data_IF_571122979394
#
_entry.id   IF_571122979394
#
_cell.length_a   1.000
_cell.length_b   1.000
_cell.length_c   1.000
_cell.angle_alpha   90.00
_cell.angle_beta   90.00
_cell.angle_gamma   90.00
#
_symmetry.space_group_name_H-M   'P 1'
#
loop_
_entity.id
_entity.type
_entity.pdbx_description
1 polymer ?
#
# COMPACT_ATOMS: atom_id res chain seq x y z
N UNK A 1 13.40 101.11 -27.18
CA UNK A 1 12.08 100.66 -26.03
C UNK A 1 12.12 99.26 -26.56
N UNK A 2 12.72 98.27 -26.32
CA UNK A 2 12.67 96.96 -26.24
C UNK A 2 12.93 96.35 -25.40
N UNK A 3 11.81 95.63 -24.82
CA UNK A 3 11.71 94.78 -23.69
C UNK A 3 11.49 93.61 -23.97
N UNK A 4 12.79 92.72 -23.79
CA UNK A 4 13.27 91.44 -23.49
C UNK A 4 12.53 90.58 -22.24
N UNK A 5 11.71 89.23 -22.72
CA UNK A 5 11.70 88.64 -22.25
C UNK A 5 12.03 87.62 -22.24
N UNK A 6 12.22 86.91 -20.81
CA UNK A 6 13.07 85.22 -20.43
C UNK A 6 12.43 84.73 -20.57
N UNK A 7 12.14 83.79 -20.71
CA UNK A 7 10.91 82.21 -20.72
C UNK A 7 11.95 81.49 -19.54
N UNK A 8 12.09 81.31 -18.22
CA UNK A 8 12.52 79.80 -17.78
C UNK A 8 11.72 78.40 -18.02
N UNK A 9 12.54 77.98 -18.84
CA UNK A 9 11.72 76.40 -18.77
C UNK A 9 12.31 75.47 -17.80
N UNK A 10 11.05 74.86 -17.09
CA UNK A 10 11.34 74.17 -16.06
C UNK A 10 11.55 72.73 -16.44
N UNK A 11 12.47 72.18 -16.32
CA UNK A 11 12.47 70.35 -16.38
C UNK A 11 11.96 69.83 -14.99
N UNK A 12 10.42 68.96 -16.05
CA UNK A 12 9.98 67.90 -15.22
C UNK A 12 10.38 66.90 -15.04
N UNK A 13 11.13 66.19 -14.14
CA UNK A 13 12.06 64.74 -14.51
C UNK A 13 11.06 64.03 -13.95
N UNK A 14 10.34 63.03 -14.82
CA UNK A 14 9.37 61.90 -14.41
C UNK A 14 10.01 60.80 -13.91
N UNK A 15 10.15 60.89 -12.72
CA UNK A 15 11.06 59.22 -12.10
C UNK A 15 9.86 57.83 -12.74
N UNK A 16 10.20 57.18 -13.43
CA UNK A 16 9.36 56.06 -13.62
C UNK A 16 9.80 55.04 -12.72
N UNK A 17 9.14 54.35 -11.67
CA UNK A 17 9.00 53.43 -10.55
C UNK A 17 8.62 52.21 -11.23
N UNK A 18 9.47 51.44 -11.70
CA UNK A 18 9.08 50.32 -12.13
C UNK A 18 8.65 49.40 -11.05
N UNK A 19 7.73 49.42 -10.76
CA UNK A 19 6.82 48.34 -9.58
C UNK A 19 7.36 46.70 -10.20
N UNK A 20 8.40 46.53 -9.32
CA UNK A 20 8.54 44.76 -10.32
C UNK A 20 7.53 44.04 -8.99
N UNK A 21 6.42 43.84 -10.01
CA UNK A 21 5.21 42.72 -8.95
C UNK A 21 6.05 41.44 -9.27
N UNK A 22 6.62 40.70 -8.45
CA UNK A 22 6.71 39.94 -8.23
C UNK A 22 5.46 39.16 -8.25
N UNK A 23 5.12 38.48 -9.49
CA UNK A 23 4.13 37.16 -9.39
C UNK A 23 5.04 36.21 -8.68
N UNK A 24 4.62 35.91 -7.59
CA UNK A 24 4.64 34.56 -6.79
C UNK A 24 3.57 33.84 -7.97
N UNK A 25 4.35 33.28 -9.10
CA UNK A 25 3.71 32.13 -9.35
C UNK A 25 3.38 30.90 -8.30
N UNK A 26 2.28 30.86 -7.91
CA UNK A 26 1.55 29.48 -7.79
C UNK A 26 2.02 28.85 -8.65
N UNK A 27 2.70 27.38 -8.01
CA UNK A 27 3.29 26.38 -8.85
C UNK A 27 2.05 25.50 -9.16
N UNK A 28 1.02 25.15 -10.39
CA UNK A 28 0.19 24.72 -10.18
C UNK A 28 0.67 23.36 -9.62
N UNK A 29 -0.19 22.96 -8.53
CA UNK A 29 -0.46 21.61 -7.84
C UNK A 29 -0.54 20.70 -8.91
N UNK A 30 0.33 19.80 -9.03
CA UNK A 30 -0.02 18.58 -9.58
C UNK A 30 -1.12 17.31 -8.90
N UNK A 31 -2.24 17.35 -9.76
CA UNK A 31 -3.41 16.41 -9.13
C UNK A 31 -3.08 14.70 -9.14
N UNK A 32 -3.02 14.48 -8.23
CA UNK A 32 -2.74 12.56 -7.99
C UNK A 32 -4.30 12.35 -7.67
N UNK A 33 -4.73 11.16 -8.35
CA UNK A 33 -5.49 10.07 -8.11
C UNK A 33 -5.18 9.02 -8.01
N UNK A 34 -5.33 8.71 -6.40
CA UNK A 34 -4.50 7.59 -5.38
C UNK A 34 -5.48 6.80 -5.24
N UNK A 35 -5.77 5.10 -5.96
CA UNK A 35 -6.76 4.16 -5.78
C UNK A 35 -5.77 3.40 -4.38
N UNK A 36 -6.31 3.00 -3.56
CA UNK A 36 -6.29 2.25 -1.77
C UNK A 36 -6.69 0.63 -2.59
N UNK A 37 -5.95 -0.06 -2.11
CA UNK A 37 -6.21 -1.11 -2.37
C UNK A 37 -7.37 -2.37 -1.91
N UNK A 38 -8.07 -1.52 -0.31
CA UNK A 38 -8.96 -1.90 0.56
C UNK A 38 -10.02 -0.69 0.62
N UNK A 39 -10.79 -0.67 1.86
CA UNK A 39 -11.85 -0.08 2.44
C UNK A 39 -10.66 1.00 3.09
N UNK A 40 -11.52 2.23 3.84
CA UNK A 40 -10.88 3.02 4.84
C UNK A 40 -10.96 2.20 6.10
N UNK A 41 -10.08 1.66 6.24
CA UNK A 41 -9.71 0.90 7.45
C UNK A 41 -8.59 1.24 8.00
N UNK A 42 -7.95 0.92 9.61
CA UNK A 42 -6.68 1.26 9.90
C UNK A 42 -5.64 1.53 9.10
N UNK A 43 -5.53 0.55 8.30
CA UNK A 43 -3.96 0.82 7.57
C UNK A 43 -3.82 1.76 6.84
N UNK A 44 -5.19 2.27 6.42
CA UNK A 44 -4.97 3.65 5.58
C UNK A 44 -4.86 4.85 6.10
N UNK A 45 -4.35 4.39 7.74
CA UNK A 45 -4.07 5.75 8.37
C UNK A 45 -3.31 6.87 8.00
N UNK A 46 -1.83 6.17 7.60
CA UNK A 46 -1.17 7.00 7.34
C UNK A 46 -1.53 7.77 5.98
N UNK A 47 -1.90 7.35 4.67
CA UNK A 47 -2.36 7.96 3.54
C UNK A 47 -3.65 9.16 3.86
N UNK A 48 -4.31 8.92 4.79
CA UNK A 48 -5.68 9.78 5.35
C UNK A 48 -4.90 10.69 5.93
N UNK A 49 -4.05 10.86 6.90
CA UNK A 49 -3.04 11.63 7.49
C UNK A 49 -2.30 12.57 6.63
N UNK A 50 -1.63 12.11 5.68
CA UNK A 50 -0.79 12.88 4.98
C UNK A 50 -1.64 13.98 3.99
N UNK A 51 -2.69 13.66 3.77
CA UNK A 51 -3.86 14.65 3.16
C UNK A 51 -4.43 15.26 4.19
N UNK A 52 -4.95 15.33 5.43
CA UNK A 52 -5.39 16.23 6.30
C UNK A 52 -4.30 16.81 7.26
N UNK A 53 -3.13 16.58 6.76
CA UNK A 53 -1.97 17.53 7.73
C UNK A 53 -1.36 17.84 6.82
N UNK A 54 -1.91 18.05 5.38
CA UNK A 54 -1.19 19.27 4.44
C UNK A 54 0.05 19.02 3.55
N UNK A 55 0.47 17.60 4.26
CA UNK A 55 1.89 17.13 3.77
C UNK A 55 2.33 16.63 2.08
N UNK A 56 1.28 15.90 1.76
CA UNK A 56 0.84 16.38 0.07
C UNK A 56 0.92 17.39 -0.48
N UNK A 57 0.37 18.51 0.21
CA UNK A 57 0.26 20.29 -0.28
C UNK A 57 1.36 20.95 -0.06
N UNK A 58 2.05 20.69 1.04
CA UNK A 58 3.63 20.98 0.87
C UNK A 58 4.40 21.28 0.05
N UNK A 59 4.24 19.53 -0.61
CA UNK A 59 5.26 18.96 -1.65
C UNK A 59 4.56 19.69 -3.22
N UNK A 60 3.72 20.16 -2.80
CA UNK A 60 2.69 21.09 -4.72
C UNK A 60 2.25 20.21 -4.94
N UNK A 61 1.48 19.10 -4.17
CA UNK A 61 0.24 17.87 -4.58
C UNK A 61 -0.76 18.14 -3.97
N UNK A 62 -1.85 17.87 -5.28
CA UNK A 62 -3.63 17.62 -4.76
C UNK A 62 -3.84 16.34 -4.53
N UNK A 63 -3.88 15.40 -3.52
CA UNK A 63 -4.05 14.14 -3.76
C UNK A 63 -5.49 13.61 -3.21
N UNK A 64 -6.25 13.10 -4.14
CA UNK A 64 -7.63 12.65 -4.00
C UNK A 64 -7.53 10.92 -3.40
N UNK A 65 -7.56 10.75 -2.69
CA UNK A 65 -7.35 9.24 -1.68
C UNK A 65 -9.05 8.41 -2.21
N UNK A 66 -9.37 7.36 -3.28
CA UNK A 66 -9.97 6.50 -2.74
C UNK A 66 -10.34 5.31 -2.13
N UNK A 67 -10.82 4.56 -2.20
CA UNK A 67 -11.15 3.03 -1.49
C UNK A 67 -10.69 2.28 -2.44
N UNK A 68 -10.66 1.27 -1.89
CA UNK A 68 -10.76 -0.29 -3.14
C UNK A 68 -11.51 -1.26 -2.83
N UNK A 69 -11.02 -1.91 -3.70
CA UNK A 69 -11.89 -3.57 -3.41
C UNK A 69 -10.48 -4.71 -3.85
N UNK A 70 -9.73 -5.10 -3.67
CA UNK A 70 -8.50 -5.61 -3.54
C UNK A 70 -7.60 -5.09 -4.97
N UNK A 71 -5.91 -5.60 -4.63
CA UNK A 71 -5.22 -5.17 -5.32
C UNK A 71 -5.52 -4.74 -6.05
N UNK A 72 -5.39 -6.20 -7.11
CA UNK A 72 -5.86 -6.09 -8.79
C UNK A 72 -6.62 -5.64 -9.65
N UNK A 73 -7.54 -4.97 -8.43
CA UNK A 73 -8.54 -4.01 -9.06
C UNK A 73 -7.82 -2.40 -8.68
N UNK A 74 -6.83 -1.92 -8.01
CA UNK A 74 -6.42 -0.95 -7.97
C UNK A 74 -4.93 -0.78 -9.01
N UNK A 75 -3.94 -2.12 -9.18
CA UNK A 75 -3.64 -2.16 -10.51
C UNK A 75 -4.38 -2.01 -11.34
N UNK A 76 -5.45 -2.43 -12.25
CA UNK A 76 -6.09 -2.48 -12.99
C UNK A 76 -6.36 -0.92 -13.36
N UNK A 77 -7.11 0.11 -12.72
CA UNK A 77 -7.32 1.03 -12.48
C UNK A 77 -6.10 2.03 -12.91
N UNK A 78 -4.74 1.71 -11.99
CA UNK A 78 -3.64 2.77 -12.73
C UNK A 78 -3.10 2.30 -13.93
N UNK A 79 -3.08 1.16 -14.01
CA UNK A 79 -3.27 0.44 -15.70
C UNK A 79 -3.97 1.42 -16.99
N UNK A 80 -5.49 1.52 -16.58
CA UNK A 80 -5.97 2.29 -17.13
C UNK A 80 -6.07 3.72 -17.61
N UNK A 81 -5.05 4.46 -16.66
CA UNK A 81 -5.08 5.87 -16.90
C UNK A 81 -6.36 6.41 -15.97
N UNK A 82 -7.02 5.28 -15.19
CA UNK A 82 -7.77 5.90 -14.38
C UNK A 82 -7.38 6.51 -12.74
N UNK A 83 -6.56 6.19 -12.21
CA UNK A 83 -5.24 7.18 -11.46
C UNK A 83 -4.07 6.70 -12.03
N UNK A 84 -3.25 7.62 -11.35
CA UNK A 84 -2.00 8.34 -11.35
C UNK A 84 -1.15 7.29 -10.72
N UNK A 85 -1.47 6.90 -8.99
CA UNK A 85 -0.76 5.95 -8.31
C UNK A 85 -1.85 5.41 -7.60
N UNK A 86 -1.32 4.04 -6.62
CA UNK A 86 -2.21 3.50 -6.21
C UNK A 86 -1.97 2.56 -5.05
N UNK A 87 -2.49 1.94 -4.32
CA UNK A 87 -1.84 0.92 -3.59
C UNK A 87 -2.08 -0.68 -3.69
N UNK A 88 -0.93 -1.47 -3.86
CA UNK A 88 -1.75 -2.74 -4.28
C UNK A 88 -0.25 -3.63 -3.58
N UNK A 89 -0.78 -5.23 -3.82
CA UNK A 89 0.10 -5.84 -3.56
C UNK A 89 1.14 -6.29 -4.72
N UNK A 90 2.35 -6.34 -4.51
CA UNK A 90 3.25 -6.49 -5.64
C UNK A 90 3.30 -8.14 -6.05
N UNK A 91 2.96 -9.03 -5.81
CA UNK A 91 2.62 -10.58 -6.43
C UNK A 91 1.75 -10.47 -6.92
N UNK A 92 0.43 -9.07 -6.89
CA UNK A 92 -0.77 -9.01 -8.00
C UNK A 92 0.11 -8.25 -9.19
N UNK A 93 1.05 -7.60 -9.00
CA UNK A 93 1.52 -6.33 -10.06
C UNK A 93 2.78 -7.23 -10.73
N UNK A 94 3.58 -8.67 -10.16
CA UNK A 94 3.97 -9.32 -11.05
C UNK A 94 3.41 -10.18 -12.07
N UNK A 95 2.22 -10.46 -11.46
CA UNK A 95 1.22 -11.45 -12.24
C UNK A 95 0.63 -10.43 -13.18
N UNK A 96 0.33 -9.22 -12.90
CA UNK A 96 -0.20 -8.33 -14.36
C UNK A 96 0.73 -8.32 -15.32
N UNK A 97 1.97 -7.75 -14.87
CA UNK A 97 2.83 -7.43 -15.99
C UNK A 97 3.43 -9.05 -16.95
N UNK A 98 2.94 -9.74 -15.98
CA UNK A 98 3.88 -11.02 -17.09
C UNK A 98 2.47 -11.25 -18.05
N UNK A 99 1.15 -11.27 -17.57
CA UNK A 99 0.20 -11.07 -18.22
C UNK A 99 0.17 -10.03 -19.66
N UNK A 100 0.47 -9.09 -19.14
CA UNK A 100 0.56 -7.88 -20.21
C UNK A 100 2.13 -7.41 -20.94
N UNK A 101 2.77 -8.20 -21.12
CA UNK A 101 4.12 -7.50 -21.42
C UNK A 101 3.79 -6.54 -22.26
N UNK A 102 2.99 -6.12 -23.11
CA UNK A 102 2.98 -4.91 -24.16
C UNK A 102 2.26 -3.94 -23.08
N UNK A 103 1.56 -4.33 -22.18
CA UNK A 103 0.45 -3.50 -21.36
C UNK A 103 1.32 -2.25 -21.03
N UNK A 104 0.36 -1.16 -20.26
CA UNK A 104 0.44 -0.02 -19.65
C UNK A 104 1.77 -0.51 -18.35
N UNK A 105 2.78 0.21 -18.48
CA UNK A 105 3.65 0.21 -17.38
C UNK A 105 3.44 0.54 -15.92
N UNK A 106 3.32 -0.10 -15.16
CA UNK A 106 3.52 -0.01 -13.83
C UNK A 106 4.49 -0.29 -12.80
N UNK A 107 4.97 0.69 -12.06
CA UNK A 107 6.08 0.04 -10.92
C UNK A 107 5.81 0.24 -9.97
N UNK A 108 6.33 -0.70 -9.05
CA UNK A 108 6.19 -0.47 -7.78
C UNK A 108 7.69 0.67 -6.60
N UNK A 109 7.55 1.42 -6.40
CA UNK A 109 8.17 2.65 -5.92
C UNK A 109 7.99 3.04 -4.60
N UNK A 110 7.51 2.12 -3.54
CA UNK A 110 7.60 2.54 -1.96
C UNK A 110 7.03 1.00 -1.79
N UNK A 111 7.87 0.25 -1.05
CA UNK A 111 7.21 -1.18 -0.31
C UNK A 111 6.98 -1.18 0.97
N UNK A 112 5.33 -0.62 1.26
CA UNK A 112 4.79 -0.59 2.71
C UNK A 112 4.22 -1.64 3.57
N UNK A 113 4.43 -2.96 3.05
CA UNK A 113 4.62 -4.08 3.85
C UNK A 113 5.56 -5.36 3.48
N UNK A 114 6.35 -5.11 4.31
CA UNK A 114 8.24 -5.94 3.69
C UNK A 114 7.39 -7.37 3.76
N UNK A 115 6.41 -7.87 4.22
CA UNK A 115 5.62 -9.04 4.13
C UNK A 115 4.63 -9.39 3.62
N UNK A 116 4.25 -10.41 3.20
CA UNK A 116 3.02 -10.73 2.76
C UNK A 116 1.81 -10.84 4.19
N UNK A 117 0.69 -10.43 4.34
CA UNK A 117 0.10 -10.52 5.16
C UNK A 117 -1.09 -11.97 5.02
N UNK A 118 -0.98 -12.24 4.75
CA UNK A 118 -1.77 -13.48 3.94
C UNK A 118 -1.62 -14.36 5.12
N UNK A 119 -2.51 -15.34 5.75
CA UNK A 119 -2.79 -16.19 6.07
C UNK A 119 -3.54 -17.10 6.66
N UNK A 120 -3.76 -18.57 6.60
CA UNK A 120 -4.84 -19.57 6.78
C UNK A 120 -4.65 -19.54 8.02
N UNK A 121 -6.99 -19.51 8.28
CA UNK A 121 -7.47 -19.09 9.47
C UNK A 121 -8.48 -20.70 9.69
N UNK A 122 -8.01 -21.78 10.31
CA UNK A 122 -8.81 -22.44 10.45
C UNK A 122 -9.35 -22.88 12.16
N UNK A 123 -10.73 -23.38 12.53
CA UNK A 123 -10.83 -23.31 13.61
C UNK A 123 -10.29 -24.61 14.40
N UNK A 124 -9.74 -24.41 15.38
CA UNK A 124 -8.57 -25.39 16.18
C UNK A 124 -9.66 -26.78 16.63
N UNK A 125 -11.11 -26.59 16.60
CA UNK A 125 -11.78 -27.84 16.49
C UNK A 125 -12.39 -28.98 15.55
N UNK A 126 -11.98 -27.89 13.87
CA UNK A 126 -11.64 -28.76 13.07
C UNK A 126 -10.85 -29.94 12.87
N UNK A 127 -9.31 -29.82 13.82
CA UNK A 127 -8.30 -30.84 13.87
C UNK A 127 -7.69 -30.63 12.84
N UNK A 128 -7.60 -29.08 12.56
CA UNK A 128 -6.34 -28.35 11.60
C UNK A 128 -5.69 -27.68 12.74
N UNK A 129 -4.06 -28.24 12.58
CA UNK A 129 -2.92 -27.69 13.42
C UNK A 129 -1.56 -27.46 12.61
N UNK A 130 -1.76 -27.86 11.53
CA UNK A 130 -0.29 -27.97 10.81
C UNK A 130 -0.70 -27.48 9.43
N UNK A 131 -0.40 -26.72 7.99
CA UNK A 131 -0.40 -27.16 6.83
C UNK A 131 -0.98 -28.64 6.69
N UNK A 132 -0.51 -29.36 7.09
CA UNK A 132 -0.73 -31.01 6.22
C UNK A 132 -1.94 -31.68 6.77
N UNK A 133 -2.77 -30.97 7.54
CA UNK A 133 -4.23 -30.91 8.16
C UNK A 133 -5.11 -30.42 7.11
N UNK A 134 -4.67 -29.52 6.00
CA UNK A 134 -5.60 -28.71 5.28
C UNK A 134 -5.94 -30.32 4.10
N UNK A 135 -4.87 -31.04 3.66
CA UNK A 135 -5.07 -31.46 2.78
C UNK A 135 -6.92 -32.22 3.27
N UNK A 136 -7.73 -32.28 1.94
CA UNK A 136 -8.95 -32.63 1.70
C UNK A 136 -9.86 -32.06 1.96
N UNK A 137 -9.43 -30.84 3.01
CA UNK A 137 -10.24 -29.71 3.45
C UNK A 137 -10.99 -28.91 2.89
N UNK A 138 -12.26 -28.00 2.95
CA UNK A 138 -12.59 -26.68 2.21
C UNK A 138 -12.02 -25.70 2.84
N UNK A 139 -11.44 -24.69 2.11
CA UNK A 139 -11.13 -23.49 2.44
C UNK A 139 -11.93 -22.46 1.50
N UNK A 140 -12.02 -21.53 2.06
CA UNK A 140 -12.92 -20.41 1.27
C UNK A 140 -12.31 -18.87 1.18
N UNK A 141 -12.46 -18.81 0.31
CA UNK A 141 -11.40 -17.14 -0.45
C UNK A 141 -12.51 -16.58 -1.62
N UNK A 142 -12.34 -15.20 -1.75
CA UNK A 142 -12.74 -14.30 -3.33
C UNK A 142 -10.88 -14.99 -4.14
N UNK A 143 -11.51 -14.84 -4.98
CA UNK A 143 -10.57 -15.64 -6.15
C UNK A 143 -9.55 -14.60 -6.48
N UNK A 144 -9.66 -13.11 -5.66
CA UNK A 144 -8.56 -11.99 -6.02
C UNK A 144 -7.90 -12.19 -4.70
N UNK A 145 -8.15 -13.32 -3.48
CA UNK A 145 -7.77 -12.78 -2.58
C UNK A 145 -6.00 -12.94 -2.27
N UNK A 146 -4.93 -12.74 -1.76
CA UNK A 146 -3.48 -12.98 -2.26
C UNK A 146 -3.44 -14.23 -1.63
N UNK A 147 -4.27 -14.77 -0.34
CA UNK A 147 -3.51 -16.28 -0.11
C UNK A 147 -3.80 -17.32 -0.71
N UNK A 148 -5.39 -17.46 -1.61
CA UNK A 148 -5.88 -17.44 -2.80
C UNK A 148 -4.57 -18.02 -3.38
N UNK A 149 -4.48 -17.10 -3.90
CA UNK A 149 -3.67 -16.39 -5.01
C UNK A 149 -2.26 -16.98 -4.80
N UNK A 150 -1.49 -17.03 -3.41
CA UNK A 150 -0.27 -17.53 -3.35
C UNK A 150 -0.39 -19.00 -2.49
N UNK A 151 -1.52 -19.49 -2.92
CA UNK A 151 -1.61 -20.94 -2.44
C UNK A 151 -0.45 -21.70 -3.08
N UNK A 152 -0.18 -22.03 -4.10
CA UNK A 152 0.42 -23.06 -4.51
C UNK A 152 2.18 -22.99 -3.91
N UNK A 153 2.34 -21.40 -3.48
CA UNK A 153 3.73 -21.00 -3.08
C UNK A 153 3.70 -21.87 -1.50
N UNK A 154 2.53 -21.14 -0.75
CA UNK A 154 2.45 -21.50 0.56
C UNK A 154 2.23 -23.56 0.79
N UNK A 155 1.65 -24.37 -0.07
CA UNK A 155 1.69 -25.58 -0.88
C UNK A 155 2.87 -26.06 -0.72
N UNK A 156 3.40 -25.57 -1.81
CA UNK A 156 5.12 -26.14 -2.19
C UNK A 156 5.84 -25.92 -0.71
N UNK A 157 6.06 -24.70 0.01
CA UNK A 157 6.65 -24.74 0.64
C UNK A 157 7.02 -25.73 1.88
N UNK A 158 5.37 -26.25 1.78
CA UNK A 158 5.20 -26.81 3.20
C UNK A 158 5.00 -28.78 2.72
N UNK A 159 5.34 -28.75 1.49
CA UNK A 159 5.33 -30.30 1.19
C UNK A 159 3.71 -30.72 1.27
N UNK A 160 2.90 -29.80 0.65
CA UNK A 160 1.59 -29.99 0.45
C UNK A 160 1.27 -30.09 -1.13
N UNK A 161 0.20 -30.84 -1.73
CA UNK A 161 -0.04 -30.77 -2.84
C UNK A 161 -0.98 -29.59 -3.11
N UNK A 162 -0.53 -28.56 -3.65
CA UNK A 162 -1.83 -27.26 -4.08
C UNK A 162 -3.33 -27.98 -4.59
N UNK A 163 -3.28 -29.02 -5.00
CA UNK A 163 -4.75 -29.70 -4.95
C UNK A 163 -5.92 -30.58 -4.54
N UNK A 164 -4.65 -30.88 -3.01
CA UNK A 164 -5.40 -31.45 -2.10
C UNK A 164 -6.30 -31.05 -1.73
N UNK A 165 -6.64 -29.68 -1.57
CA UNK A 165 -8.04 -28.74 -1.32
C UNK A 165 -8.88 -28.58 -2.20
N UNK A 166 -10.06 -28.42 -1.52
CA UNK A 166 -11.33 -28.04 -2.20
C UNK A 166 -11.44 -26.10 -1.75
N UNK A 167 -11.09 -25.75 -2.74
CA UNK A 167 -11.61 -23.99 -2.75
C UNK A 167 -12.97 -23.79 -3.27
N UNK A 168 -13.78 -23.05 -2.38
CA UNK A 168 -14.95 -22.48 -2.04
C UNK A 168 -14.92 -20.90 -2.65
N UNK A 169 -14.73 -20.35 -3.96
CA UNK A 169 -15.08 -19.05 -4.21
C UNK A 169 -16.08 -17.86 -3.60
N UNK A 170 -16.14 -17.45 -2.53
CA UNK A 170 -17.46 -16.39 -2.00
C UNK A 170 -16.91 -15.28 -2.28
N UNK A 171 -18.04 -14.20 -1.34
CA UNK A 171 -17.60 -12.45 -1.31
C UNK A 171 -17.13 -12.66 -0.06
N UNK A 172 -15.88 -11.45 -0.17
CA UNK A 172 -15.19 -11.54 0.86
C UNK A 172 -15.92 -11.33 1.71
N UNK A 173 -17.45 -10.58 2.35
CA UNK A 173 -18.14 -10.34 3.27
C UNK A 173 -18.62 -11.36 3.99
N UNK A 174 -18.64 -12.74 3.42
CA UNK A 174 -19.09 -13.57 3.64
C UNK A 174 -18.60 -14.69 4.17
N UNK A 175 -16.93 -14.43 3.84
CA UNK A 175 -16.13 -15.65 4.07
C UNK A 175 -15.67 -15.61 5.23
N UNK A 176 -15.51 -14.63 6.52
CA UNK A 176 -15.41 -15.17 8.20
C UNK A 176 -16.51 -15.64 8.72
N UNK A 177 -17.83 -15.53 8.12
CA UNK A 177 -19.08 -16.15 8.52
C UNK A 177 -19.42 -17.58 8.01
N UNK A 178 -18.74 -17.98 7.21
CA UNK A 178 -18.91 -19.36 6.78
C UNK A 178 -17.41 -20.51 7.86
N UNK A 179 -16.34 -19.45 8.02
CA UNK A 179 -16.01 -20.61 9.33
C UNK A 179 -16.12 -20.36 10.47
N UNK A 180 -17.17 -19.39 10.81
CA UNK A 180 -18.03 -19.08 12.43
C UNK A 180 -18.66 -20.03 12.46
N UNK A 181 -19.25 -20.54 11.12
CA UNK A 181 -20.50 -21.26 10.58
C UNK A 181 -20.12 -22.98 11.20
N UNK A 182 -18.88 -22.99 10.84
CA UNK A 182 -18.43 -23.95 10.12
C UNK A 182 -18.72 -24.94 8.74
N UNK A 183 -19.16 -23.84 8.02
CA UNK A 183 -19.46 -24.25 6.96
C UNK A 183 -18.52 -24.38 5.85
N UNK A 184 -17.37 -24.17 6.29
CA UNK A 184 -15.75 -24.36 5.46
C UNK A 184 -14.91 -24.67 6.70
N UNK A 185 -13.73 -25.93 6.61
CA UNK A 185 -12.64 -26.17 7.38
C UNK A 185 -12.07 -24.80 7.63
N UNK A 186 -11.62 -24.03 6.69
CA UNK A 186 -10.65 -22.97 6.53
C UNK A 186 -10.75 -22.11 5.59
N UNK A 187 -9.94 -20.37 6.06
CA UNK A 187 -10.21 -19.45 5.21
C UNK A 187 -8.81 -18.85 5.19
N UNK A 188 -8.68 -18.08 3.92
CA UNK A 188 -7.08 -17.46 3.88
C UNK A 188 -7.83 -16.16 3.36
N UNK A 189 -7.09 -14.88 3.82
CA UNK A 189 -7.57 -13.63 4.11
C UNK A 189 -6.01 -12.73 4.69
N UNK A 190 -6.22 -11.86 5.06
CA UNK A 190 -4.85 -10.49 5.83
C UNK A 190 -4.63 -10.83 6.96
N UNK A 191 -4.11 -10.92 7.73
CA UNK A 191 -3.83 -11.29 9.69
C UNK A 191 -4.89 -10.37 9.86
N UNK A 192 -4.38 -9.23 9.80
CA UNK A 192 -5.12 -8.19 10.96
C UNK A 192 -6.60 -7.85 10.15
N UNK A 193 -6.37 -8.16 9.02
CA UNK A 193 -8.18 -8.28 8.98
C UNK A 193 -9.16 -9.14 9.22
N UNK A 194 -8.69 -10.49 8.35
CA UNK A 194 -9.52 -11.86 8.55
C UNK A 194 -9.64 -11.97 10.54
N UNK A 195 -7.91 -11.66 11.17
CA UNK A 195 -8.33 -11.53 12.52
C UNK A 195 -9.79 -11.20 13.29
N UNK A 196 -9.69 -9.71 13.52
CA UNK A 196 -10.97 -8.89 13.91
C UNK A 196 -12.01 -9.00 13.25
N UNK A 197 -12.29 -9.58 11.92
CA UNK A 197 -13.59 -9.68 12.01
C UNK A 197 -13.82 -10.94 12.32
N UNK A 198 -13.14 -11.65 12.53
CA UNK A 198 -13.25 -13.38 13.20
C UNK A 198 -14.04 -13.04 14.91
N UNK A 199 -12.91 -11.94 15.47
CA UNK A 199 -13.18 -11.44 16.97
C UNK A 199 -14.72 -10.84 16.75
N UNK A 200 -14.98 -10.05 16.19
CA UNK A 200 -16.30 -9.29 15.78
C UNK A 200 -17.23 -10.62 15.58
N UNK A 201 -17.24 -11.21 15.30
CA UNK A 201 -18.06 -13.02 15.12
C UNK A 201 -18.17 -13.01 16.18
N UNK A 202 -17.84 -12.97 17.39
CA UNK A 202 -17.27 -14.13 18.28
C UNK A 202 -16.57 -15.39 18.89
N UNK A 203 -15.58 -15.07 17.49
CA UNK A 203 -14.52 -16.26 17.50
C UNK A 203 -13.03 -15.82 17.71
N UNK A 204 -13.00 -16.00 18.84
CA UNK A 204 -11.24 -15.34 19.73
C UNK A 204 -10.21 -15.90 19.31
N UNK A 205 -9.36 -15.22 18.92
CA UNK A 205 -7.99 -15.98 18.51
C UNK A 205 -7.84 -17.19 19.19
N UNK A 206 -7.78 -17.47 20.45
CA UNK A 206 -7.63 -19.08 20.92
C UNK A 206 -8.57 -19.99 20.67
N UNK A 207 -9.93 -19.70 19.78
CA UNK A 207 -10.28 -20.88 19.19
C UNK A 207 -9.89 -21.18 17.70
N UNK A 208 -8.73 -20.54 17.68
CA UNK A 208 -8.34 -20.47 16.17
C UNK A 208 -6.61 -20.90 15.69
N UNK A 209 -6.80 -21.54 14.67
CA UNK A 209 -5.33 -22.37 14.37
C UNK A 209 -5.35 -20.68 13.14
N UNK A 210 -3.74 -20.39 13.29
CA UNK A 210 -3.77 -19.21 12.36
C UNK A 210 -2.27 -19.66 11.67
N UNK A 211 -2.33 -19.50 10.57
CA UNK A 211 -0.94 -20.14 9.97
C UNK A 211 -0.48 -18.81 8.74
N UNK A 212 0.60 -17.24 9.59
CA UNK A 212 0.84 -16.77 8.58
C UNK A 212 1.67 -16.93 7.53
N UNK A 213 1.32 -16.82 5.96
CA UNK A 213 2.40 -17.45 5.56
C UNK A 213 3.84 -16.87 5.72
N UNK A 214 4.52 -15.95 5.65
CA UNK A 214 5.57 -15.83 5.72
C UNK A 214 6.40 -16.52 7.03
N UNK A 215 5.78 -17.08 8.55
CA UNK A 215 6.08 -17.91 8.97
C UNK A 215 6.17 -19.51 8.71
N UNK A 216 5.36 -19.85 7.49
CA UNK A 216 5.51 -20.79 6.97
C UNK A 216 6.39 -20.71 5.48
N UNK A 217 7.16 -19.99 5.14
CA UNK A 217 8.03 -20.14 4.04
C UNK A 217 7.86 -19.60 3.20
N UNK A 218 6.94 -19.05 2.92
CA UNK A 218 6.40 -17.81 1.93
C UNK A 218 7.17 -16.59 2.24
N UNK A 219 8.65 -16.17 0.90
CA UNK A 219 8.79 -15.25 1.13
C UNK A 219 8.82 -13.96 0.08
N UNK A 220 7.05 -13.93 0.37
CA UNK A 220 6.34 -12.61 -0.53
C UNK A 220 6.58 -11.60 0.02
N UNK A 221 6.41 -10.15 -0.85
CA UNK A 221 6.47 -9.06 -0.42
C UNK A 221 4.93 -8.96 -0.09
N UNK A 222 4.49 -7.60 0.39
CA UNK A 222 3.13 -7.17 0.36
C UNK A 222 2.86 -6.02 -0.10
N UNK A 223 1.57 -5.36 0.40
CA UNK A 223 1.15 -4.00 -0.48
C UNK A 223 2.77 -2.99 -0.81
N UNK A 224 2.32 -2.24 -2.15
CA UNK A 224 3.46 -1.55 -2.41
C UNK A 224 2.79 -0.26 -2.87
N UNK A 225 2.85 1.17 -2.98
CA UNK A 225 2.84 2.32 -3.59
C UNK A 225 3.05 2.13 -4.74
N UNK A 226 2.41 1.71 -5.87
CA UNK A 226 2.27 2.12 -7.39
C UNK A 226 1.84 3.05 -7.87
N UNK A 227 3.11 2.85 -9.12
CA UNK A 227 2.40 4.39 -9.94
C UNK A 227 2.62 3.87 -11.26
N UNK A 228 1.85 4.40 -11.85
CA UNK A 228 1.91 4.58 -13.73
C UNK A 228 3.73 4.91 -14.09
N UNK A 229 3.80 4.26 -15.12
CA UNK A 229 4.70 4.55 -15.66
C UNK A 229 5.15 5.71 -15.81
N UNK A 230 4.08 6.21 -16.93
CA UNK A 230 3.72 6.97 -18.12
C UNK A 230 3.69 8.59 -16.89
N UNK A 231 2.86 8.38 -16.09
CA UNK A 231 3.06 9.53 -15.19
C UNK A 231 4.40 9.59 -14.52
N UNK A 232 4.82 8.62 -13.67
CA UNK A 232 6.65 8.45 -13.02
C UNK A 232 6.88 9.39 -13.90
N UNK A 233 7.31 9.25 -15.40
CA UNK A 233 8.16 9.44 -16.07
C UNK A 233 8.31 11.06 -16.48
N UNK A 234 6.94 11.05 -16.71
CA UNK A 234 6.45 12.74 -16.71
C UNK A 234 6.34 13.95 -15.65
N UNK A 235 6.35 13.18 -14.33
CA UNK A 235 6.22 14.21 -12.77
C UNK A 235 7.14 13.25 -11.84
N UNK A 236 8.40 13.11 -12.17
CA UNK A 236 9.32 12.08 -11.70
C UNK A 236 9.13 12.95 -10.08
N UNK A 237 9.41 14.33 -9.84
CA UNK A 237 9.29 15.10 -8.17
C UNK A 237 7.87 15.16 -7.88
N UNK A 238 6.89 14.78 -8.35
CA UNK A 238 5.45 14.25 -7.69
C UNK A 238 5.16 13.25 -6.75
N UNK A 239 6.32 12.47 -7.72
CA UNK A 239 6.05 11.18 -7.30
C UNK A 239 7.10 11.47 -6.14
N UNK A 240 8.27 11.31 -6.21
CA UNK A 240 9.01 11.81 -5.04
C UNK A 240 8.66 12.77 -4.08
N UNK A 241 8.51 13.65 -4.13
CA UNK A 241 7.13 14.45 -3.26
C UNK A 241 6.17 13.39 -2.63
N UNK A 242 5.06 12.68 -3.04
CA UNK A 242 4.07 11.82 -2.54
C UNK A 242 5.09 11.05 -1.44
N UNK A 243 5.90 10.30 -1.87
CA UNK A 243 6.59 9.42 -1.15
C UNK A 243 7.56 10.01 0.19
N UNK A 244 7.64 11.30 -0.04
CA UNK A 244 8.21 11.97 1.10
C UNK A 244 7.13 12.15 2.14
N UNK A 245 6.01 12.95 2.05
CA UNK A 245 4.83 13.13 2.58
C UNK A 245 4.61 11.87 3.18
N UNK A 246 4.51 10.77 2.29
CA UNK A 246 3.57 9.35 2.52
C UNK A 246 4.26 8.82 3.74
N UNK A 247 6.02 8.62 3.87
CA UNK A 247 6.91 8.58 5.09
C UNK A 247 7.08 9.03 5.66
N UNK A 248 6.58 10.66 5.85
CA UNK A 248 6.82 11.07 6.86
C UNK A 248 5.60 11.11 8.01
N UNK A 249 4.39 10.61 6.97
CA UNK A 249 2.90 10.52 7.96
C UNK A 249 3.01 9.02 8.58
N UNK A 250 4.08 8.19 7.68
CA UNK A 250 4.09 6.54 7.94
C UNK A 250 5.01 6.71 9.55
N UNK A 251 5.49 7.31 9.60
CA UNK A 251 6.72 7.91 10.98
C UNK A 251 5.64 8.38 11.86
N UNK A 252 4.85 9.18 11.96
CA UNK A 252 4.00 9.92 12.83
C UNK A 252 2.79 8.63 12.88
N UNK A 253 2.43 8.17 12.63
CA UNK A 253 2.03 6.90 12.36
C UNK A 253 1.99 5.65 13.17
N UNK A 254 3.14 5.33 13.23
CA UNK A 254 4.16 4.63 13.91
C UNK A 254 4.37 4.69 14.89
N UNK A 255 5.10 6.44 15.38
CA UNK A 255 4.99 7.04 16.91
C UNK A 255 3.78 6.75 17.75
N UNK A 256 2.85 6.97 17.08
CA UNK A 256 1.08 7.16 17.54
C UNK A 256 -0.22 6.94 17.13
N UNK A 257 -0.27 5.68 16.62
CA UNK A 257 -1.14 4.53 15.67
C UNK A 257 -2.34 5.22 16.92
N UNK A 258 -2.51 5.66 17.67
CA UNK A 258 -3.98 5.70 18.54
C UNK A 258 -4.38 7.58 18.07
N UNK A 259 -3.27 8.33 17.65
CA UNK A 259 -3.44 9.47 17.31
C UNK A 259 -3.81 9.13 15.44
N UNK A 260 -3.72 8.53 14.92
CA UNK A 260 -3.54 8.29 13.91
C UNK A 260 -4.76 7.50 13.14
N UNK A 261 -5.33 7.05 14.00
CA UNK A 261 -7.05 6.09 13.54
C UNK A 261 -7.99 7.27 13.51
N UNK A 262 -7.85 8.76 14.19
CA UNK A 262 -8.91 9.62 14.02
C UNK A 262 -8.61 9.99 12.46
N UNK A 263 -7.57 10.11 11.63
CA UNK A 263 -7.78 10.63 9.98
C UNK A 263 -8.90 9.54 9.20
N UNK A 264 -8.69 8.01 9.73
CA UNK A 264 -9.78 7.49 9.36
C UNK A 264 -11.01 7.85 9.24
N UNK A 265 -11.42 7.73 10.92
CA UNK A 265 -12.68 8.47 11.38
C UNK A 265 -12.94 9.59 10.65
N UNK A 266 -12.36 10.59 10.90
CA UNK A 266 -12.71 11.92 10.14
C UNK A 266 -13.09 11.90 8.02
N UNK A 267 -12.55 10.46 7.60
CA UNK A 267 -13.48 9.88 6.34
C UNK A 267 -14.32 9.05 6.32
N UNK A 268 -14.63 7.96 7.04
CA UNK A 268 -15.64 7.46 7.36
C UNK A 268 -15.88 7.32 9.27
N UNK A 269 -17.13 8.07 9.53
CA UNK A 269 -17.59 8.28 10.72
C UNK A 269 -18.35 7.02 11.30
N UNK A 270 -18.82 6.18 10.27
CA UNK A 270 -19.15 4.56 11.19
C UNK A 270 -17.81 3.69 11.21
N UNK A 271 -16.97 3.54 10.96
CA UNK A 271 -15.55 2.73 11.83
C UNK A 271 -15.81 3.01 13.01
N UNK A 272 -15.91 1.42 13.62
CA UNK A 272 -14.99 0.98 15.45
C UNK A 272 -13.81 1.55 15.32
N UNK A 273 -13.78 2.70 16.16
CA UNK A 273 -12.58 3.31 16.60
C UNK A 273 -11.60 2.26 17.24
N UNK A 274 -11.99 1.73 18.25
CA UNK A 274 -11.44 0.59 18.77
C UNK A 274 -10.72 -0.20 17.77
N UNK A 275 -11.49 -1.10 17.00
CA UNK A 275 -11.37 -2.40 16.15
C UNK A 275 -9.84 -1.93 14.95
N UNK A 276 -10.18 -0.29 14.68
CA UNK A 276 -9.40 -0.24 13.41
C UNK A 276 -8.43 0.52 14.20
N UNK A 277 -8.24 1.11 15.34
CA UNK A 277 -6.80 1.10 16.26
C UNK A 277 -6.37 -0.09 16.16
N UNK A 278 -6.81 -1.59 16.79
CA UNK A 278 -6.13 -2.34 16.77
C UNK A 278 -5.77 -2.75 15.46
N UNK A 279 -6.72 -3.00 14.78
CA UNK A 279 -6.05 -3.54 13.12
C UNK A 279 -4.72 -2.42 12.63
N UNK A 280 -4.73 -1.43 12.96
CA UNK A 280 -3.56 -0.37 12.40
C UNK A 280 -2.52 -1.03 13.15
N UNK A 281 -2.20 -1.59 14.36
CA UNK A 281 -1.49 -1.81 15.35
C UNK A 281 -0.99 -3.32 14.78
N UNK A 282 -1.94 -3.98 14.79
CA UNK A 282 -1.37 -5.51 13.89
C UNK A 282 -0.84 -5.08 12.69
N UNK A 283 -1.43 -4.39 11.68
CA UNK A 283 -0.55 -4.59 10.26
C UNK A 283 0.65 -3.36 10.54
N UNK A 284 0.84 -2.80 11.50
CA UNK A 284 2.24 -2.12 11.68
C UNK A 284 3.09 -3.12 12.27
N UNK A 285 2.55 -4.04 13.64
CA UNK A 285 3.60 -5.01 14.17
C UNK A 285 3.94 -5.78 12.96
N UNK A 286 3.00 -6.19 12.20
CA UNK A 286 3.31 -7.64 11.67
C UNK A 286 3.74 -7.43 10.12
N UNK A 287 3.59 -6.46 9.48
CA UNK A 287 4.25 -6.28 8.26
C UNK A 287 4.50 -4.96 7.71
N UNK A 288 5.16 -3.64 8.94
CA UNK A 288 5.23 -2.73 8.53
C UNK A 288 7.09 -2.25 9.28
N UNK A 289 6.71 -3.08 10.65
CA UNK A 289 7.81 -2.42 11.99
C UNK A 289 8.34 -4.11 11.80
N UNK A 290 9.18 -4.34 10.95
CA UNK A 290 9.91 -5.86 10.31
C UNK A 290 11.33 -5.39 11.04
N UNK A 291 12.19 -6.83 11.23
CA UNK A 291 13.53 -6.63 11.37
C UNK A 291 14.29 -5.70 10.50
N UNK A 292 14.01 -6.29 8.73
CA UNK A 292 14.56 -6.12 7.55
C UNK A 292 14.16 -3.98 7.82
N UNK A 293 12.77 -4.18 7.83
CA UNK A 293 12.52 -1.90 7.93
C UNK A 293 13.42 -1.18 9.26
N UNK A 294 13.81 -2.13 9.97
CA UNK A 294 14.78 -1.59 11.37
C UNK A 294 16.06 -1.22 10.99
N UNK A 295 16.60 -2.22 9.93
CA UNK A 295 17.82 -2.29 9.85
C UNK A 295 18.32 -1.43 8.58
N UNK A 296 17.31 -1.55 7.64
CA UNK A 296 17.43 -0.85 6.03
C UNK A 296 16.54 0.12 5.72
N UNK A 297 15.50 0.41 6.29
CA UNK A 297 14.41 1.38 6.62
C UNK A 297 13.32 0.81 5.56
N UNK A 298 12.36 2.02 5.93
CA UNK A 298 11.06 1.13 5.41
C UNK A 298 11.01 2.00 3.99
N UNK A 299 10.28 0.68 3.35
CA UNK A 299 10.18 1.71 1.20
C UNK A 299 10.48 1.13 0.58
N UNK A 300 11.90 0.31 0.56
CA UNK A 300 12.86 -0.12 0.12
C UNK A 300 12.83 -2.25 -0.14
N UNK A 301 13.31 -2.82 -1.42
CA UNK A 301 13.43 -3.99 -1.33
C UNK A 301 14.66 -4.50 -1.46
N UNK A 302 15.32 -6.00 -1.09
CA UNK A 302 15.98 -6.66 -1.63
C UNK A 302 15.99 -6.78 -2.63
N UNK A 303 16.82 -6.81 -3.82
CA UNK A 303 16.19 -7.24 -5.10
C UNK A 303 16.96 -8.70 -5.29
N UNK A 304 17.58 -9.76 -4.42
CA UNK A 304 17.30 -11.02 -4.16
C UNK A 304 16.29 -11.71 -4.65
N UNK A 305 15.67 -10.84 -3.11
CA UNK A 305 14.37 -11.60 -2.89
C UNK A 305 13.27 -11.72 -3.63
N UNK A 306 13.38 -10.06 -4.35
CA UNK A 306 11.85 -9.64 -5.33
C UNK A 306 12.53 -10.83 -6.53
N UNK A 307 13.24 -10.89 -7.02
CA UNK A 307 13.39 -11.60 -8.19
C UNK A 307 12.99 -13.37 -7.84
N UNK A 308 13.60 -13.97 -6.57
CA UNK A 308 12.98 -14.83 -5.98
C UNK A 308 11.50 -15.09 -5.97
N UNK A 309 10.54 -13.90 -5.29
CA UNK A 309 9.07 -13.81 -5.66
C UNK A 309 8.78 -13.36 -6.77
N UNK A 310 9.29 -13.19 -8.09
CA UNK A 310 9.03 -13.17 -8.82
C UNK A 310 9.02 -14.99 -10.01
N UNK A 311 10.13 -15.66 -9.28
CA UNK A 311 9.72 -16.79 -9.67
C UNK A 311 8.45 -17.76 -9.46
N UNK A 312 9.24 -17.66 -7.38
CA UNK A 312 7.97 -18.30 -7.48
C UNK A 312 6.40 -18.19 -7.51
N UNK A 313 6.33 -16.64 -8.41
CA UNK A 313 4.78 -16.59 -8.60
C UNK A 313 4.94 -17.13 -10.28
N UNK A 314 5.62 -16.74 -10.49
CA UNK A 314 6.08 -17.36 -12.37
C UNK A 314 5.61 -19.02 -11.97
N UNK A 315 6.12 -19.44 -11.27
CA UNK A 315 5.99 -21.17 -11.32
C UNK A 315 4.73 -21.37 -10.71
N UNK A 316 3.94 -21.06 -9.40
CA UNK A 316 2.51 -21.23 -9.38
C UNK A 316 1.23 -20.91 -10.09
N UNK A 317 1.39 -19.73 -11.00
CA UNK A 317 0.63 -19.37 -12.10
C UNK A 317 1.50 -20.20 -13.53
N UNK A 318 2.12 -20.49 -13.45
CA UNK A 318 2.51 -21.16 -15.01
C UNK A 318 2.31 -20.04 -15.71
N UNK A 319 3.09 -18.43 -15.60
CA UNK A 319 3.23 -17.36 -16.55
C UNK A 319 3.76 -17.66 -17.78
N UNK A 320 3.72 -17.24 -18.69
CA UNK A 320 4.42 -17.33 -20.12
C UNK A 320 5.33 -16.36 -20.26
N UNK A 321 5.74 -15.44 -19.52
CA UNK A 321 6.93 -14.29 -19.40
C UNK A 321 6.92 -14.10 -17.94
N UNK A 322 8.38 -13.54 -17.43
CA UNK A 322 8.69 -13.24 -16.10
C UNK A 322 9.03 -11.38 -16.43
N UNK A 323 8.18 -10.43 -15.53
CA UNK A 323 9.22 -9.50 -15.66
C UNK A 323 10.53 -9.71 -15.05
N UNK A 324 11.38 -8.41 -14.97
CA UNK A 324 12.99 -8.10 -14.46
C UNK A 324 12.45 -7.19 -13.42
N UNK A 325 13.41 -7.63 -12.11
CA UNK A 325 13.06 -6.84 -10.98
C UNK A 325 12.69 -5.18 -11.33
N UNK A 326 13.44 -4.91 -12.20
CA UNK A 326 13.39 -3.43 -12.58
C UNK A 326 11.80 -3.18 -12.97
N UNK A 327 11.39 -3.75 -13.83
CA UNK A 327 9.86 -3.77 -14.03
C UNK A 327 8.67 -3.16 -12.96
N UNK A 328 9.29 -3.90 -11.53
CA UNK A 328 8.63 -4.42 -10.61
C UNK A 328 8.55 -3.30 -9.89
N UNK A 329 9.46 -2.80 -9.55
CA UNK A 329 9.90 -1.75 -8.27
C UNK A 329 11.33 -1.14 -9.06
N UNK A 330 10.93 0.49 -8.59
CA UNK A 330 12.11 1.18 -8.81
C UNK A 330 12.27 1.68 -7.92
N UNK A 331 13.61 1.75 -7.13
CA UNK A 331 13.80 2.29 -5.81
C UNK A 331 14.32 3.86 -5.71
N UNK A 332 14.61 4.23 -7.82
CA UNK A 332 14.59 5.84 -7.60
C UNK A 332 13.81 7.12 -7.21
N UNK A 333 12.86 6.68 -7.21
CA UNK A 333 11.93 7.78 -6.51
C UNK A 333 12.19 7.90 -4.69
N UNK A 334 12.17 6.77 -3.89
CA UNK A 334 12.59 6.22 -2.59
C UNK A 334 13.36 7.84 -2.03
N UNK A 335 12.26 8.52 -0.88
CA UNK A 335 13.52 9.03 0.18
C UNK A 335 14.91 8.70 0.36
N UNK A 336 15.69 9.62 0.73
CA UNK A 336 17.04 8.73 1.61
C UNK A 336 16.71 7.70 2.13
N UNK A 337 17.50 6.82 2.47
CA UNK A 337 17.56 5.98 3.73
C UNK A 337 17.96 6.45 5.10
N UNK A 338 18.54 7.44 5.47
CA UNK A 338 18.34 7.89 6.86
C UNK A 338 16.69 8.39 7.31
N UNK A 339 16.17 9.32 6.20
CA UNK A 339 14.79 9.27 6.02
C UNK A 339 13.69 8.10 6.40
N UNK A 340 14.10 7.21 6.16
CA UNK A 340 13.15 6.04 6.11
C UNK A 340 13.10 5.12 7.30
N UNK A 341 14.64 5.51 8.01
CA UNK A 341 14.75 4.41 8.96
C UNK A 341 13.87 4.52 10.28
N UNK A 342 13.29 4.07 10.88
CA UNK A 342 12.59 3.88 12.03
C UNK A 342 13.41 4.12 13.24
N UNK A 343 12.50 4.94 13.88
CA UNK A 343 13.01 5.28 15.32
C UNK A 343 13.16 4.30 16.33
N UNK A 344 14.19 3.90 16.38
CA UNK A 344 14.38 2.60 17.92
C UNK A 344 13.83 3.17 19.08
N UNK A 345 13.49 2.31 19.93
CA UNK A 345 12.71 2.56 20.82
C UNK A 345 14.00 2.38 21.91
N UNK A 346 14.24 4.12 22.41
CA UNK A 346 15.46 3.80 22.76
C UNK A 346 16.65 5.33 22.93
N UNK A 347 16.94 6.05 21.94
CA UNK A 347 17.17 7.11 21.82
C UNK A 347 16.86 8.38 22.77
N UNK A 348 16.76 8.20 23.97
CA UNK A 348 17.28 9.11 25.24
C UNK A 348 18.24 8.93 26.05
#
# INVERSE_FOLDING_TARGET
>A
MNTTMMTSRSFCGAALALALWSTAGHAQETDIRFQLDWRFEGPSAPFLMAVERGYFAEEGLDVQIDSGSGSAGAINRVASGAYEMGFGDLNALIEFLAENPDGPGITGVYSVYDGTPAAVFARKDSGIEAPADLAGKTIAAPTFDTGYRAWGIFAAANDLDPNAVEWQNVDPTLRETLLTRGDVDAITGFYFTSLLNLEERGMSQDELTIMPFPEYGVPLYGNAIIASESFAEENPEAVRGFLRAFNRALGETLDDPDAAIEYVRNRDELIDVEMETRRLKLALDSVVDTPDARENGVGDIDEERLAKAIQLVGDAYSLPTLPEVEDVFDSAYLPPQEARMLLSEGSE
#
